data_IF_811799442714
#
_entry.id   IF_811799442714
#
_cell.length_a   1.000
_cell.length_b   1.000
_cell.length_c   1.000
_cell.angle_alpha   90.00
_cell.angle_beta   90.00
_cell.angle_gamma   90.00
#
_symmetry.space_group_name_H-M   'P 1'
#
loop_
_entity.id
_entity.type
_entity.pdbx_description
1 polymer ?
#
# COMPACT_ATOMS: atom_id res chain seq x y z
N UNK A 1 -22.39 56.21 27.04
CA UNK A 1 -21.61 56.08 26.06
C UNK A 1 -20.30 56.28 27.05
N UNK A 2 -19.32 54.95 27.10
CA UNK A 2 -18.77 54.43 26.14
C UNK A 2 -18.25 52.68 27.26
N UNK A 3 -18.67 51.83 26.67
CA UNK A 3 -18.40 50.32 26.47
C UNK A 3 -16.26 50.34 26.49
N UNK A 4 -15.64 49.63 27.18
CA UNK A 4 -14.56 48.90 26.48
C UNK A 4 -14.06 47.92 27.20
N UNK A 5 -15.05 46.21 27.76
CA UNK A 5 -14.52 45.38 26.69
C UNK A 5 -13.13 44.41 27.33
N UNK A 6 -13.12 43.87 27.73
CA UNK A 6 -12.26 42.29 28.01
C UNK A 6 -12.13 41.87 27.05
N UNK A 7 -10.96 41.30 26.94
CA UNK A 7 -10.37 40.39 25.90
C UNK A 7 -10.99 39.07 26.34
N UNK A 8 -11.62 38.84 25.74
CA UNK A 8 -11.99 36.87 25.87
C UNK A 8 -10.70 35.85 24.86
N UNK A 9 -9.41 35.96 25.26
CA UNK A 9 -9.31 34.82 24.08
C UNK A 9 -9.74 33.79 23.41
N UNK A 10 -10.33 33.80 22.62
CA UNK A 10 -11.16 32.78 21.59
C UNK A 10 -10.57 31.51 21.05
N UNK A 11 -10.27 30.64 21.44
CA UNK A 11 -9.52 29.33 21.56
C UNK A 11 -10.71 28.82 20.22
N UNK A 12 -9.86 28.70 19.06
CA UNK A 12 -10.45 28.26 17.55
C UNK A 12 -9.94 26.88 18.20
N UNK A 13 -11.03 26.04 18.21
CA UNK A 13 -10.98 24.88 18.70
C UNK A 13 -10.83 24.02 17.05
N UNK A 14 -10.16 23.48 16.37
CA UNK A 14 -10.17 22.74 15.30
C UNK A 14 -11.26 21.23 15.41
N UNK A 15 -12.36 21.52 14.73
CA UNK A 15 -13.11 20.16 14.60
C UNK A 15 -12.56 19.48 13.89
N UNK A 16 -11.96 18.57 14.69
CA UNK A 16 -11.06 16.84 14.13
C UNK A 16 -12.21 16.10 13.35
N UNK A 17 -12.82 16.52 12.54
CA UNK A 17 -13.53 15.86 12.02
C UNK A 17 -12.60 14.33 11.45
N UNK A 18 -12.92 12.98 12.38
CA UNK A 18 -12.89 12.07 11.82
C UNK A 18 -13.01 12.09 10.11
N UNK A 19 -11.96 11.15 9.31
CA UNK A 19 -12.36 11.17 8.01
C UNK A 19 -13.47 10.42 7.35
N UNK A 20 -14.18 10.57 6.44
CA UNK A 20 -15.72 10.12 6.37
C UNK A 20 -15.49 8.71 5.96
N UNK A 21 -16.51 8.03 6.24
CA UNK A 21 -17.02 6.89 6.44
C UNK A 21 -17.31 6.56 4.79
N UNK A 22 -16.54 5.51 3.78
CA UNK A 22 -16.81 5.74 2.62
C UNK A 22 -18.24 5.39 2.33
N UNK A 23 -19.13 6.26 1.24
CA UNK A 23 -20.38 5.83 1.35
C UNK A 23 -21.24 4.92 0.75
N UNK A 24 -20.00 3.67 0.68
CA UNK A 24 -19.94 2.45 0.12
C UNK A 24 -20.75 1.45 1.23
N UNK A 25 -22.21 0.54 0.98
CA UNK A 25 -22.98 -0.06 1.94
C UNK A 25 -22.06 -0.76 1.77
N UNK A 26 -21.76 -1.34 3.56
CA UNK A 26 -20.94 -2.59 4.10
C UNK A 26 -21.41 -3.72 3.55
N UNK A 27 -22.63 -3.93 2.95
CA UNK A 27 -23.17 -5.28 2.65
C UNK A 27 -22.32 -5.03 1.40
N UNK A 28 -22.27 -4.67 0.05
CA UNK A 28 -21.42 -4.88 -1.22
C UNK A 28 -20.15 -5.18 -0.58
N UNK A 29 -19.46 -4.39 0.54
CA UNK A 29 -18.11 -4.80 0.59
C UNK A 29 -17.36 -6.24 1.34
N UNK A 30 -18.82 -7.15 2.07
CA UNK A 30 -19.03 -7.96 1.90
C UNK A 30 -19.04 -9.44 1.19
N UNK A 31 -19.82 -8.84 -0.03
CA UNK A 31 -20.07 -9.33 -1.22
C UNK A 31 -19.01 -9.59 -1.78
N UNK A 32 -17.92 -8.68 -1.69
CA UNK A 32 -17.07 -8.56 -2.42
C UNK A 32 -16.17 -9.86 -2.01
N UNK A 33 -15.64 -9.35 -0.44
CA UNK A 33 -15.17 -10.30 0.23
C UNK A 33 -15.57 -11.94 0.07
N UNK A 34 -16.64 -12.24 -0.23
CA UNK A 34 -17.41 -13.48 -0.48
C UNK A 34 -16.97 -14.17 -1.30
N UNK A 35 -17.15 -13.00 -2.46
CA UNK A 35 -16.54 -13.87 -3.87
C UNK A 35 -15.46 -13.99 -4.15
N UNK A 36 -14.40 -13.07 -3.60
CA UNK A 36 -13.18 -13.48 -3.83
C UNK A 36 -12.71 -14.77 -2.87
N UNK A 37 -13.62 -14.87 -1.56
CA UNK A 37 -13.32 -16.30 -1.38
C UNK A 37 -14.17 -17.14 -2.23
N UNK A 38 -14.67 -16.88 -3.33
CA UNK A 38 -15.68 -18.43 -3.76
C UNK A 38 -14.50 -18.62 -4.90
N UNK A 39 -13.88 -17.33 -5.79
CA UNK A 39 -12.81 -17.80 -6.77
C UNK A 39 -12.09 -18.41 -6.08
N UNK A 40 -11.10 -18.16 -4.75
CA UNK A 40 -10.17 -18.65 -4.13
C UNK A 40 -10.24 -20.10 -3.93
N UNK A 41 -11.76 -20.96 -3.91
CA UNK A 41 -11.85 -21.89 -3.74
C UNK A 41 -12.36 -22.62 -4.45
N UNK A 42 -12.33 -22.42 -6.03
CA UNK A 42 -12.50 -22.85 -7.61
C UNK A 42 -11.08 -22.78 -7.68
N UNK A 43 -10.55 -22.03 -7.59
CA UNK A 43 -8.77 -22.42 -8.09
C UNK A 43 -8.56 -23.54 -7.46
N UNK A 44 -8.96 -24.45 -6.59
CA UNK A 44 -8.49 -25.44 -5.76
C UNK A 44 -9.33 -26.20 -6.32
N UNK A 45 -10.63 -26.54 -7.51
CA UNK A 45 -11.16 -27.22 -8.14
C UNK A 45 -11.27 -27.55 -9.52
N UNK A 46 -10.93 -26.49 -10.36
CA UNK A 46 -11.04 -26.27 -11.75
C UNK A 46 -10.94 -24.72 -12.33
N UNK A 47 -10.41 -24.55 -13.06
CA UNK A 47 -10.36 -23.46 -14.29
C UNK A 47 -9.86 -22.04 -12.90
N UNK A 48 -8.91 -21.52 -13.55
CA UNK A 48 -8.18 -20.47 -12.73
C UNK A 48 -8.29 -18.95 -13.71
N UNK A 49 -9.53 -18.16 -13.15
CA UNK A 49 -10.13 -16.85 -13.82
C UNK A 49 -8.61 -16.13 -13.47
N UNK A 50 -8.48 -15.34 -15.20
CA UNK A 50 -6.95 -14.54 -14.83
C UNK A 50 -7.67 -13.54 -13.89
N UNK A 51 -6.28 -13.21 -13.09
CA UNK A 51 -5.90 -12.03 -12.31
C UNK A 51 -6.73 -10.49 -12.59
N UNK A 52 -6.67 -10.43 -13.56
CA UNK A 52 -7.93 -9.68 -14.58
C UNK A 52 -9.95 -9.71 -14.38
N UNK A 53 -9.04 -10.81 -14.69
CA UNK A 53 -11.28 -11.23 -14.71
C UNK A 53 -11.18 -11.04 -13.44
N UNK A 54 -10.87 -11.54 -12.45
CA UNK A 54 -11.26 -11.93 -11.18
C UNK A 54 -11.44 -10.10 -10.53
N UNK A 55 -10.77 -8.84 -11.05
CA UNK A 55 -10.29 -7.75 -10.70
C UNK A 55 -11.74 -7.16 -11.20
N UNK A 56 -12.51 -7.38 -12.73
CA UNK A 56 -13.15 -7.09 -13.22
C UNK A 56 -14.78 -7.43 -12.51
N UNK A 57 -15.07 -8.69 -12.22
CA UNK A 57 -16.27 -9.02 -11.60
C UNK A 57 -15.98 -9.00 -10.07
N UNK A 58 -14.76 -8.37 -9.52
CA UNK A 58 -14.92 -8.13 -8.10
C UNK A 58 -15.37 -6.47 -7.82
N UNK A 59 -14.84 -5.34 -8.92
CA UNK A 59 -15.10 -4.21 -8.73
C UNK A 59 -15.66 -3.29 -10.42
N UNK A 60 -15.41 -3.86 -11.22
CA UNK A 60 -15.99 -3.02 -13.17
C UNK A 60 -17.26 -3.58 -12.94
N UNK A 61 -17.69 -4.80 -12.23
CA UNK A 61 -19.02 -5.09 -13.19
C UNK A 61 -19.78 -4.60 -11.59
N UNK A 62 -19.43 -3.59 -10.62
CA UNK A 62 -20.27 -3.59 -9.63
C UNK A 62 -20.47 -2.19 -9.31
N UNK A 63 -19.46 -1.18 -9.46
CA UNK A 63 -19.09 0.03 -9.75
C UNK A 63 -18.86 1.24 -10.74
N UNK A 64 -19.44 1.87 -11.00
CA UNK A 64 -19.14 2.99 -11.47
C UNK A 64 -17.80 3.27 -11.48
N UNK A 65 -17.00 3.72 -12.85
CA UNK A 65 -15.64 4.09 -12.67
C UNK A 65 -15.35 5.24 -11.94
N UNK A 66 -16.09 6.12 -11.85
CA UNK A 66 -15.70 6.92 -10.26
C UNK A 66 -14.97 6.86 -9.17
N UNK A 67 -16.40 5.36 -8.67
CA UNK A 67 -16.25 4.83 -7.86
C UNK A 67 -15.20 3.67 -7.23
N UNK A 68 -14.86 2.94 -8.29
CA UNK A 68 -13.64 2.17 -8.29
C UNK A 68 -12.90 2.01 -7.20
N UNK A 69 -11.57 3.43 -6.75
CA UNK A 69 -10.78 3.68 -6.38
C UNK A 69 -11.49 3.64 -4.51
N UNK A 70 -12.82 4.32 -4.64
CA UNK A 70 -13.27 4.10 -3.18
C UNK A 70 -13.79 3.10 -3.14
N UNK A 71 -14.29 2.47 -3.34
CA UNK A 71 -14.67 0.72 -3.11
C UNK A 71 -13.57 0.22 -3.08
N UNK A 72 -12.46 0.04 -3.66
CA UNK A 72 -11.05 -0.46 -3.59
C UNK A 72 -10.50 0.09 -1.82
N UNK A 73 -10.51 1.08 -1.90
CA UNK A 73 -10.21 1.40 -0.54
C UNK A 73 -10.95 0.97 0.98
N UNK A 74 -12.64 1.18 0.91
CA UNK A 74 -13.42 0.56 1.37
C UNK A 74 -13.24 -1.03 1.90
N UNK A 75 -12.82 -1.90 0.78
CA UNK A 75 -12.87 -2.86 1.12
C UNK A 75 -11.11 -3.29 2.02
N UNK A 76 -10.16 -2.55 1.84
CA UNK A 76 -8.86 -2.75 2.64
C UNK A 76 -9.31 -2.54 3.80
N UNK A 77 -10.22 -1.33 3.95
CA UNK A 77 -9.90 -0.76 5.37
C UNK A 77 -11.33 -1.75 6.29
N UNK A 78 -11.93 -2.28 5.89
CA UNK A 78 -13.27 -2.87 6.56
C UNK A 78 -12.30 -4.50 6.09
N UNK A 79 -11.47 -4.86 5.23
CA UNK A 79 -11.15 -6.34 5.53
C UNK A 79 -10.84 -7.01 7.23
N UNK A 80 -9.97 -6.16 8.02
CA UNK A 80 -9.90 -6.93 9.06
C UNK A 80 -10.85 -7.31 9.92
N UNK A 81 -11.96 -6.21 9.73
CA UNK A 81 -13.54 -6.34 10.28
C UNK A 81 -14.46 -7.06 9.81
N UNK A 82 -14.07 -7.67 8.63
CA UNK A 82 -15.14 -8.56 8.47
C UNK A 82 -14.51 -10.25 8.46
N UNK A 83 -13.12 -9.89 8.38
CA UNK A 83 -12.26 -11.84 8.19
C UNK A 83 -12.17 -11.69 10.34
N UNK A 84 -12.23 -10.61 10.93
CA UNK A 84 -12.71 -11.02 12.21
C UNK A 84 -13.85 -11.70 12.83
N UNK A 85 -14.69 -11.73 11.82
CA UNK A 85 -16.14 -12.42 11.88
C UNK A 85 -16.22 -13.41 11.67
N UNK A 86 -15.03 -13.88 10.36
CA UNK A 86 -15.17 -15.15 9.48
C UNK A 86 -13.80 -15.89 9.26
N UNK A 87 -13.05 -16.31 10.43
CA UNK A 87 -11.94 -16.49 10.37
C UNK A 87 -11.32 -17.02 9.19
N UNK A 88 -11.91 -17.97 8.18
CA UNK A 88 -11.84 -18.49 7.20
C UNK A 88 -11.20 -17.00 5.88
N UNK A 89 -11.28 -16.45 6.10
CA UNK A 89 -10.93 -15.23 5.46
C UNK A 89 -9.59 -15.08 5.71
N UNK A 90 -9.24 -15.02 6.56
CA UNK A 90 -7.58 -14.89 7.39
C UNK A 90 -7.21 -16.20 7.02
N UNK A 91 -7.22 -17.13 6.05
CA UNK A 91 -6.59 -18.05 5.58
C UNK A 91 -5.17 -18.60 4.61
N UNK A 92 -4.12 -18.62 4.87
CA UNK A 92 -3.12 -18.69 3.88
C UNK A 92 -3.67 -19.31 2.79
N UNK A 93 -3.17 -19.67 1.58
CA UNK A 93 -3.35 -20.14 0.45
C UNK A 93 -2.75 -20.78 -0.04
N UNK A 94 -1.70 -22.03 -0.27
CA UNK A 94 -0.77 -22.77 -0.75
C UNK A 94 -1.27 -23.27 -2.44
N UNK A 95 -0.62 -23.63 -3.24
CA UNK A 95 0.84 -23.88 -3.32
C UNK A 95 1.70 -22.51 -3.35
N UNK A 96 1.65 -21.34 -3.49
CA UNK A 96 2.38 -19.96 -3.06
C UNK A 96 1.96 -18.89 -1.93
N UNK A 97 1.18 -19.56 -0.85
CA UNK A 97 1.13 -18.58 0.32
C UNK A 97 0.43 -17.40 -0.07
N UNK A 98 -0.48 -17.26 -0.63
CA UNK A 98 -1.63 -16.11 -0.93
C UNK A 98 -2.38 -15.86 0.04
N UNK A 99 -2.20 -14.87 0.72
CA UNK A 99 -3.78 -14.23 1.50
C UNK A 99 -5.01 -13.74 0.54
N UNK A 100 -6.03 -13.70 1.05
CA UNK A 100 -7.17 -13.61 0.48
C UNK A 100 -7.28 -11.96 0.47
N UNK A 101 -6.81 -11.14 0.98
CA UNK A 101 -6.31 -9.81 0.84
C UNK A 101 -5.25 -9.35 -0.16
N UNK A 102 -4.43 -10.53 -0.21
CA UNK A 102 -3.29 -9.91 -1.16
C UNK A 102 -4.17 -9.99 -2.86
N UNK A 103 -4.56 -11.60 -2.98
CA UNK A 103 -5.92 -11.82 -4.05
C UNK A 103 -6.52 -10.52 -4.23
N UNK A 104 -7.14 -9.99 -3.64
CA UNK A 104 -8.13 -8.22 -3.58
C UNK A 104 -7.00 -7.34 -4.47
N UNK A 105 -6.41 -7.19 -3.62
CA UNK A 105 -5.34 -5.77 -4.11
C UNK A 105 -4.66 -6.36 -5.53
N UNK A 106 -4.11 -7.32 -5.75
CA UNK A 106 -3.68 -7.47 -7.37
C UNK A 106 -4.81 -8.00 -7.86
N UNK A 107 -6.05 -8.42 -7.57
CA UNK A 107 -6.68 -8.10 -8.97
C UNK A 107 -7.16 -6.70 -9.52
N UNK A 108 -7.60 -6.10 -8.14
CA UNK A 108 -7.61 -4.32 -8.79
C UNK A 108 -6.98 -3.59 -9.32
N UNK A 109 -5.55 -3.94 -8.86
CA UNK A 109 -4.57 -3.20 -9.37
C UNK A 109 -4.07 -3.63 -11.02
N UNK A 110 -4.40 -5.26 -11.20
CA UNK A 110 -4.27 -5.50 -12.23
C UNK A 110 -5.47 -5.13 -13.35
N UNK A 111 -6.54 -4.73 -12.98
CA UNK A 111 -7.47 -4.19 -13.60
C UNK A 111 -7.48 -2.51 -14.34
N UNK A 112 -6.68 -2.13 -13.37
CA UNK A 112 -6.37 -0.44 -13.22
C UNK A 112 -5.03 -0.30 -14.36
N UNK A 113 -4.25 -1.37 -14.59
CA UNK A 113 -3.26 -1.44 -14.95
C UNK A 113 -3.54 -1.82 -16.67
N UNK A 114 -4.57 -2.51 -16.88
CA UNK A 114 -5.26 -3.21 -17.86
C UNK A 114 -6.04 -1.41 -19.09
N UNK A 115 -7.02 -1.01 -17.86
CA UNK A 115 -7.57 0.42 -18.31
C UNK A 115 -6.48 1.22 -19.08
N UNK A 116 -5.12 1.64 -18.16
CA UNK A 116 -4.13 2.60 -18.51
C UNK A 116 -3.03 1.49 -19.65
N UNK A 117 -3.29 0.90 -19.83
CA UNK A 117 -2.65 0.28 -20.91
C UNK A 117 -3.48 1.00 -22.40
N UNK A 118 -4.93 0.28 -22.07
CA UNK A 118 -5.76 0.63 -23.27
C UNK A 118 -5.99 2.03 -23.83
N UNK A 119 -5.36 3.20 -22.63
CA UNK A 119 -5.60 4.43 -23.38
C UNK A 119 -4.80 4.93 -23.79
N UNK A 120 -3.02 4.30 -23.39
CA UNK A 120 -1.94 4.78 -24.42
C UNK A 120 -2.45 3.91 -26.03
N UNK A 121 -2.55 2.91 -25.57
CA UNK A 121 -2.65 2.25 -27.21
C UNK A 121 -3.82 2.57 -28.71
N UNK A 122 -4.90 2.96 -27.94
CA UNK A 122 -6.34 4.08 -28.82
C UNK A 122 -5.36 4.93 -29.66
N UNK A 123 -4.13 5.62 -29.88
CA UNK A 123 -3.52 6.22 -30.51
C UNK A 123 -3.13 5.41 -31.91
N UNK A 124 -2.51 4.19 -31.68
CA UNK A 124 -2.51 2.94 -32.75
C UNK A 124 -3.24 1.36 -32.60
N UNK A 125 -4.13 1.51 -33.35
CA UNK A 125 -4.87 0.20 -33.35
C UNK A 125 -5.78 -0.56 -32.71
N UNK A 126 -7.30 -0.22 -32.91
CA UNK A 126 -8.03 -1.00 -32.51
C UNK A 126 -8.21 -2.64 -32.86
N UNK A 127 -7.81 -3.67 -31.75
CA UNK A 127 -8.51 -4.84 -31.71
C UNK A 127 -8.20 -4.89 -30.20
N UNK A 128 -8.56 -6.14 -29.83
CA UNK A 128 -8.54 -7.82 -28.58
C UNK A 128 -8.35 -6.97 -27.16
N UNK A 129 -9.59 -7.70 -26.31
CA UNK A 129 -10.14 -8.06 -25.36
C UNK A 129 -9.98 -6.81 -24.48
N UNK A 130 -10.55 -5.69 -24.83
CA UNK A 130 -10.81 -4.58 -23.84
C UNK A 130 -11.99 -4.73 -23.31
N UNK A 131 -12.28 -4.74 -22.03
CA UNK A 131 -13.49 -4.27 -21.27
C UNK A 131 -13.84 -2.98 -21.55
N UNK A 132 -14.08 -2.28 -22.77
CA UNK A 132 -15.00 -1.16 -23.16
C UNK A 132 -14.34 0.16 -22.42
N UNK A 133 -13.78 1.13 -22.77
CA UNK A 133 -13.88 2.06 -22.54
C UNK A 133 -14.04 2.91 -21.13
N UNK A 134 -12.92 2.46 -20.19
CA UNK A 134 -13.22 3.12 -18.96
C UNK A 134 -12.03 3.53 -18.36
N UNK A 135 -12.06 5.24 -18.45
CA UNK A 135 -11.01 6.01 -18.34
C UNK A 135 -11.07 6.22 -16.89
N UNK A 136 -10.40 5.49 -16.00
CA UNK A 136 -10.17 5.63 -14.34
C UNK A 136 -9.27 6.64 -13.85
N UNK A 137 -9.31 8.17 -13.64
CA UNK A 137 -8.49 9.15 -13.05
C UNK A 137 -7.91 9.19 -11.64
N UNK A 138 -7.37 8.75 -11.42
CA UNK A 138 -6.80 8.64 -10.10
C UNK A 138 -6.29 9.97 -9.53
N UNK A 139 -6.83 10.30 -8.67
CA UNK A 139 -6.52 11.46 -7.88
C UNK A 139 -5.39 11.54 -7.18
N UNK A 140 -4.99 12.70 -6.44
CA UNK A 140 -3.77 12.72 -5.81
C UNK A 140 -4.31 12.31 -4.35
N UNK A 141 -4.92 12.57 -3.83
CA UNK A 141 -5.65 12.18 -2.46
C UNK A 141 -5.92 11.02 -2.89
N UNK A 142 -6.69 10.49 -3.79
CA UNK A 142 -6.78 8.41 -4.22
C UNK A 142 -6.26 8.01 -3.99
N UNK A 143 -4.46 8.45 -4.24
CA UNK A 143 -3.67 7.72 -4.32
C UNK A 143 -2.53 7.52 -2.86
N UNK A 144 -3.12 8.58 -2.67
CA UNK A 144 -2.25 8.60 -1.22
C UNK A 144 -3.25 7.71 -0.25
N UNK A 145 -4.64 7.89 -0.18
CA UNK A 145 -5.08 7.03 0.39
C UNK A 145 -4.99 5.03 0.08
N UNK A 146 -5.22 5.29 -0.92
CA UNK A 146 -4.69 3.43 -1.39
C UNK A 146 -3.67 3.32 -0.54
N UNK A 147 -2.43 4.25 -1.06
CA UNK A 147 -1.24 3.72 -0.47
C UNK A 147 -0.82 3.29 1.12
N UNK A 148 -1.63 4.36 1.47
CA UNK A 148 -2.04 4.51 3.50
C UNK A 148 -2.35 2.92 3.45
N UNK A 149 -4.13 2.57 2.60
CA UNK A 149 -4.56 1.17 2.95
C UNK A 149 -4.03 -0.24 3.02
N UNK A 150 -2.48 -0.11 1.71
CA UNK A 150 -1.75 -0.92 1.14
C UNK A 150 -0.36 -1.13 1.61
N UNK A 151 0.06 -0.05 2.46
CA UNK A 151 1.18 0.06 3.05
C UNK A 151 1.87 -1.35 3.73
N UNK A 152 0.68 -1.74 4.94
CA UNK A 152 0.51 -2.44 6.02
C UNK A 152 0.81 -4.16 5.50
N UNK A 153 0.00 -4.46 4.18
CA UNK A 153 0.11 -5.87 3.72
C UNK A 153 1.58 -6.20 3.10
N UNK A 154 1.56 -7.02 3.82
CA UNK A 154 2.73 -8.02 4.04
C UNK A 154 2.95 -8.95 2.71
N UNK A 155 2.97 -8.20 1.20
CA UNK A 155 3.55 -9.34 0.07
C UNK A 155 4.78 -9.97 0.17
N UNK A 156 4.60 -10.85 -0.42
CA UNK A 156 6.06 -11.60 -0.46
C UNK A 156 6.75 -10.89 -1.37
N UNK A 157 8.32 -10.82 -0.95
CA UNK A 157 9.30 -9.69 -1.61
C UNK A 157 9.44 -10.13 -3.00
N UNK A 158 8.95 -11.64 -3.38
CA UNK A 158 8.93 -12.15 -5.00
C UNK A 158 7.98 -11.62 -5.67
N UNK A 159 7.09 -10.65 -4.79
CA UNK A 159 5.76 -10.59 -5.86
C UNK A 159 5.89 -9.34 -6.54
N UNK A 160 5.33 -8.77 -7.92
CA UNK A 160 5.80 -7.86 -8.31
C UNK A 160 4.48 -6.59 -8.01
N UNK A 161 3.86 -6.86 -6.76
CA UNK A 161 2.58 -6.08 -6.21
C UNK A 161 3.64 -4.41 -6.37
N UNK A 162 4.15 -4.61 -5.69
CA UNK A 162 4.81 -2.89 -5.56
C UNK A 162 4.92 -2.12 -6.84
N UNK A 163 5.41 -2.81 -7.93
CA UNK A 163 6.08 -2.41 -9.24
C UNK A 163 4.66 -2.16 -10.02
N UNK A 164 3.77 -2.84 -9.55
CA UNK A 164 2.32 -2.77 -10.65
C UNK A 164 1.83 -1.69 -9.76
N UNK A 165 1.71 -1.32 -8.79
CA UNK A 165 0.92 -0.34 -7.96
C UNK A 165 1.96 0.57 -8.25
N UNK A 166 3.48 1.29 -8.43
CA UNK A 166 3.79 2.17 -8.80
C UNK A 166 3.56 2.60 -9.92
N UNK A 167 3.38 1.56 -11.21
CA UNK A 167 2.68 1.67 -12.56
C UNK A 167 1.39 2.13 -12.43
N UNK A 168 0.61 1.38 -11.73
CA UNK A 168 -0.66 2.05 -11.60
C UNK A 168 -0.99 3.66 -11.34
N UNK A 169 -0.45 3.09 -10.24
CA UNK A 169 -1.01 4.74 -9.23
C UNK A 169 0.01 5.94 -9.35
N UNK A 170 1.22 5.63 -10.19
CA UNK A 170 2.81 6.44 -10.47
C UNK A 170 3.02 7.47 -9.52
N UNK A 171 3.73 6.73 -8.43
CA UNK A 171 3.96 7.37 -7.36
C UNK A 171 5.07 8.60 -7.53
N UNK A 172 5.50 8.43 -8.67
CA UNK A 172 6.71 9.34 -9.14
C UNK A 172 6.06 10.72 -9.66
N UNK A 173 4.24 10.75 -9.84
CA UNK A 173 3.41 12.07 -9.56
C UNK A 173 3.61 12.90 -8.26
N UNK A 174 3.80 11.95 -7.16
CA UNK A 174 4.38 12.59 -5.50
C UNK A 174 4.88 11.93 -4.53
N UNK A 175 5.89 11.92 -5.05
CA UNK A 175 7.44 11.00 -4.88
C UNK A 175 7.68 11.31 -3.16
N UNK A 176 7.27 12.85 -2.99
CA UNK A 176 7.27 13.53 -1.41
C UNK A 176 6.19 12.71 -0.20
N UNK A 177 5.11 12.41 -1.09
CA UNK A 177 3.70 12.16 -0.30
C UNK A 177 3.90 10.44 0.34
N UNK A 178 4.15 9.73 -0.85
CA UNK A 178 4.74 8.48 -0.95
C UNK A 178 6.10 8.44 -0.13
N UNK A 179 7.00 8.98 0.12
CA UNK A 179 7.88 8.52 0.80
C UNK A 179 7.58 8.66 2.46
N UNK A 180 6.45 10.14 2.45
CA UNK A 180 6.48 10.38 4.15
C UNK A 180 5.40 9.37 4.31
N UNK A 181 3.99 9.06 3.33
CA UNK A 181 3.38 7.85 3.94
C UNK A 181 4.18 6.06 4.19
N UNK A 182 5.37 6.06 3.75
CA UNK A 182 5.71 4.85 3.73
C UNK A 182 6.53 4.99 5.25
N UNK A 183 7.24 6.03 5.44
CA UNK A 183 8.36 6.41 6.18
C UNK A 183 7.53 6.70 7.68
N UNK A 184 6.34 7.18 7.93
CA UNK A 184 5.76 7.44 8.73
C UNK A 184 5.21 5.86 9.49
N UNK A 185 4.64 5.37 7.98
CA UNK A 185 4.15 4.03 8.65
C UNK A 185 5.15 2.97 8.98
N UNK A 186 5.94 3.02 8.47
CA UNK A 186 7.60 2.09 9.33
C UNK A 186 8.12 2.72 10.61
N UNK A 187 8.20 3.75 10.69
CA UNK A 187 8.49 4.63 12.31
C UNK A 187 7.68 4.21 13.04
N UNK A 188 5.71 3.62 12.85
CA UNK A 188 5.51 3.46 13.50
C UNK A 188 5.06 1.41 13.41
N UNK A 189 5.87 0.88 13.04
CA UNK A 189 5.87 -0.57 13.19
C UNK A 189 5.01 -1.26 11.80
N UNK A 190 4.15 -0.35 11.07
CA UNK A 190 2.81 -0.33 10.77
C UNK A 190 3.29 -0.84 9.13
N UNK A 191 4.29 -0.20 8.74
CA UNK A 191 4.26 -1.25 7.07
C UNK A 191 5.38 -1.99 6.49
N UNK A 192 4.54 -2.71 5.78
CA UNK A 192 5.53 -3.97 5.76
C UNK A 192 6.46 -3.83 5.03
N UNK A 193 7.42 -4.88 5.17
CA UNK A 193 9.23 -4.71 4.65
C UNK A 193 9.06 -4.52 3.13
N UNK A 194 8.35 -5.57 2.20
CA UNK A 194 8.24 -5.15 1.16
C UNK A 194 7.97 -3.89 0.79
N UNK A 195 6.88 -2.69 1.35
CA UNK A 195 7.33 -1.43 1.16
C UNK A 195 8.09 -0.65 1.37
N UNK A 196 8.15 -1.06 2.44
CA UNK A 196 10.42 -0.09 2.98
C UNK A 196 11.21 -0.63 2.33
N UNK A 197 11.07 -1.84 2.08
CA UNK A 197 12.39 -1.89 0.54
C UNK A 197 12.13 -1.81 -1.14
N UNK A 198 10.58 -1.81 -1.44
CA UNK A 198 10.57 -1.15 -2.73
C UNK A 198 10.74 0.76 -2.45
N UNK A 199 10.65 1.30 -1.60
CA UNK A 199 10.83 2.80 -1.30
C UNK A 199 12.28 3.00 -1.77
N UNK A 200 13.16 1.96 -0.96
CA UNK A 200 14.53 2.08 -0.41
C UNK A 200 15.39 1.86 -1.89
N UNK A 201 14.33 0.72 -2.44
CA UNK A 201 15.28 0.09 -4.09
C UNK A 201 14.85 1.15 -5.13
N UNK A 202 13.33 1.93 -4.60
CA UNK A 202 13.42 2.77 -6.07
C UNK A 202 14.32 4.13 -6.07
N UNK A 203 14.90 4.07 -7.51
CA UNK A 203 15.74 5.23 -7.14
C UNK A 203 15.01 6.23 -7.52
N UNK A 204 14.25 7.17 -7.96
CA UNK A 204 13.35 8.65 -7.67
C UNK A 204 12.80 8.29 -6.16
N UNK A 205 12.05 7.49 -5.56
CA UNK A 205 11.72 7.72 -4.47
C UNK A 205 12.91 7.62 -3.23
N UNK A 206 14.06 7.12 -3.59
CA UNK A 206 14.85 7.03 -2.07
C UNK A 206 15.80 7.93 -2.03
N UNK A 207 15.60 8.91 -3.32
CA UNK A 207 16.16 10.02 -3.59
C UNK A 207 15.55 11.24 -2.21
N UNK A 208 14.50 11.13 -2.27
CA UNK A 208 13.29 11.82 -0.91
C UNK A 208 13.29 11.32 0.88
N UNK A 209 13.95 10.16 0.97
CA UNK A 209 14.67 9.88 1.72
C UNK A 209 15.85 10.24 2.57
N UNK A 210 15.87 11.36 3.27
CA UNK A 210 16.98 12.51 3.99
C UNK A 210 17.27 11.88 5.16
N UNK A 211 16.47 11.16 5.62
CA UNK A 211 16.86 10.14 7.18
C UNK A 211 16.71 8.73 6.62
N UNK A 212 18.18 8.29 6.77
CA UNK A 212 18.81 7.34 7.50
C UNK A 212 18.33 6.03 7.89
N UNK A 213 17.54 6.09 9.21
CA UNK A 213 16.54 5.41 10.25
C UNK A 213 15.89 4.37 9.71
N UNK A 214 15.22 5.18 8.14
CA UNK A 214 14.26 4.33 7.52
C UNK A 214 15.21 2.45 7.34
N UNK A 215 16.32 2.87 7.53
CA UNK A 215 16.98 1.15 7.30
C UNK A 215 16.96 0.69 8.56
N UNK A 216 16.77 1.33 9.46
CA UNK A 216 16.82 0.93 10.52
C UNK A 216 15.17 -0.05 10.99
N UNK A 217 14.25 0.90 10.69
CA UNK A 217 12.86 -0.14 10.44
C UNK A 217 13.27 -0.63 9.22
N UNK A 218 13.92 -1.02 8.36
CA UNK A 218 13.77 -2.34 7.44
C UNK A 218 14.18 -3.17 8.01
N UNK A 219 15.65 -3.11 8.71
CA UNK A 219 16.11 -4.57 9.38
C UNK A 219 15.12 -5.21 10.50
N UNK A 220 14.33 -3.82 11.05
CA UNK A 220 13.30 -4.87 12.04
C UNK A 220 12.32 -5.90 11.44
N UNK A 221 11.75 -5.21 10.27
CA UNK A 221 10.66 -5.70 9.67
C UNK A 221 10.83 -6.83 8.30
N UNK A 222 12.12 -6.78 8.36
CA UNK A 222 12.43 -8.13 6.95
C UNK A 222 13.59 -7.96 6.97
N UNK A 223 14.09 -9.06 5.72
CA UNK A 223 15.14 -9.49 5.40
C UNK A 223 16.21 -8.66 4.69
N UNK A 224 16.67 -7.14 4.95
CA UNK A 224 17.35 -5.71 4.52
C UNK A 224 19.16 -6.48 4.17
N UNK A 225 18.89 -6.54 2.22
CA UNK A 225 20.23 -6.91 1.77
C UNK A 225 20.94 -5.91 1.86
N UNK A 226 22.56 -6.31 1.84
CA UNK A 226 23.74 -5.55 1.45
C UNK A 226 23.15 -4.90 0.66
N UNK A 227 23.29 -5.22 -0.61
CA UNK A 227 23.08 -4.71 -1.93
C UNK A 227 21.85 -3.64 -2.09
N UNK A 228 21.06 -4.00 -0.95
CA UNK A 228 19.51 -2.90 -1.25
C UNK A 228 20.68 -1.46 -0.74
N UNK A 229 21.41 -1.74 0.75
CA UNK A 229 21.61 -0.48 1.59
C UNK A 229 22.74 0.12 0.65
N UNK A 230 23.58 -0.67 -0.21
CA UNK A 230 24.39 -0.10 -0.67
C UNK A 230 24.26 0.95 -2.39
N UNK A 231 23.35 0.62 -2.75
CA UNK A 231 22.19 1.10 -3.93
C UNK A 231 22.13 1.92 -3.00
N UNK A 232 21.23 2.16 -1.99
CA UNK A 232 20.32 3.46 -0.95
C UNK A 232 21.80 4.51 -0.61
N UNK A 233 22.61 4.44 -0.33
CA UNK A 233 23.71 5.06 0.07
C UNK A 233 24.83 5.49 -1.44
N UNK A 234 24.59 4.83 -2.72
CA UNK A 234 25.14 4.92 -3.48
C UNK A 234 24.80 6.42 -4.18
N UNK A 235 25.83 6.72 -4.82
CA UNK A 235 26.28 8.49 -4.80
C UNK A 235 25.05 9.43 -3.95
N UNK A 236 25.10 9.70 -3.43
CA UNK A 236 24.31 10.19 -1.43
C UNK A 236 26.26 11.08 -1.44
N UNK A 237 26.17 12.23 -0.62
CA UNK A 237 26.63 12.79 0.25
C UNK A 237 27.40 12.25 0.87
N UNK A 238 28.30 12.26 1.38
CA UNK A 238 29.61 11.59 2.74
C UNK A 238 28.52 11.58 4.00
N UNK A 239 27.84 12.54 4.51
CA UNK A 239 27.55 12.86 5.50
C UNK A 239 25.89 12.33 5.92
N UNK A 240 25.21 11.80 4.42
CA UNK A 240 24.57 10.85 4.27
C UNK A 240 25.11 9.43 3.98
N UNK A 241 26.14 8.84 3.99
CA UNK A 241 26.81 7.63 3.77
C UNK A 241 26.98 7.69 5.25
N UNK A 242 27.79 7.88 5.85
CA UNK A 242 28.08 8.28 7.71
C UNK A 242 27.13 8.25 8.18
N UNK A 243 25.56 8.41 8.39
CA UNK A 243 24.21 8.07 8.90
C UNK A 243 23.76 7.10 8.80
N UNK A 244 24.72 6.15 7.62
CA UNK A 244 23.70 5.13 6.62
C UNK A 244 24.90 4.22 8.11
N UNK A 245 25.91 4.49 7.95
CA UNK A 245 26.53 3.38 8.58
C UNK A 245 26.57 3.10 9.85
N UNK A 246 26.33 4.43 10.78
CA UNK A 246 25.96 4.33 12.06
C UNK A 246 24.23 4.12 12.42
N UNK A 247 23.55 3.82 11.40
CA UNK A 247 22.19 3.01 11.81
C UNK A 247 22.45 1.85 11.25
N UNK A 248 23.60 1.47 10.72
CA UNK A 248 24.35 0.00 10.41
C UNK A 248 24.94 -0.63 11.45
N UNK A 249 26.02 -0.22 12.20
CA UNK A 249 26.28 -0.34 13.43
C UNK A 249 25.66 -0.43 14.15
N UNK A 250 24.29 0.26 14.56
CA UNK A 250 23.55 0.04 15.63
C UNK A 250 22.50 -1.07 15.41
N UNK A 251 22.27 -1.55 14.12
CA UNK A 251 21.83 -2.77 13.80
C UNK A 251 22.54 -4.27 14.65
N UNK A 252 23.91 -4.03 14.04
CA UNK A 252 24.31 -5.18 13.81
C UNK A 252 24.75 -5.28 15.36
N UNK A 253 24.54 -4.19 16.53
CA UNK A 253 24.96 -4.34 18.33
C UNK A 253 23.51 -4.99 18.65
N UNK A 254 22.37 -4.50 18.08
CA UNK A 254 21.44 -5.17 18.12
C UNK A 254 21.01 -6.75 17.74
N UNK A 255 21.65 -6.88 16.76
CA UNK A 255 21.60 -8.72 15.82
C UNK A 255 22.57 -9.20 16.95
N UNK A 256 23.77 -8.48 17.38
CA UNK A 256 24.78 -9.58 18.43
C UNK A 256 24.07 -9.71 19.97
N UNK A 257 22.53 -9.35 20.32
CA UNK A 257 21.89 -9.58 21.30
C UNK A 257 20.44 -9.93 21.62
N UNK A 258 20.46 -11.47 21.05
CA UNK A 258 18.96 -11.68 21.29
C UNK A 258 17.97 -10.87 21.54
N UNK A 259 18.08 -10.61 23.35
CA UNK A 259 17.35 -10.36 23.94
C UNK A 259 17.10 -8.89 23.68
N UNK A 260 18.27 -7.76 23.26
CA UNK A 260 17.73 -6.32 22.88
C UNK A 260 17.17 -6.63 21.41
N UNK A 261 17.43 -7.77 20.67
CA UNK A 261 16.63 -7.88 19.62
C UNK A 261 15.16 -7.84 19.22
N UNK A 262 14.88 -9.06 20.79
CA UNK A 262 13.46 -9.39 20.89
C UNK A 262 12.56 -8.00 21.31
N UNK A 263 13.56 -7.20 22.45
CA UNK A 263 12.94 -6.52 23.05
C UNK A 263 12.57 -5.31 21.92
N UNK A 264 13.57 -5.06 20.68
CA UNK A 264 13.64 -4.08 19.88
C UNK A 264 12.51 -4.31 18.97
N UNK A 265 11.97 -5.20 18.80
CA UNK A 265 10.40 -6.30 17.84
C UNK A 265 9.53 -5.74 18.45
N UNK A 266 9.74 -5.97 19.97
CA UNK A 266 8.12 -6.49 20.65
C UNK A 266 7.92 -4.91 21.05
N UNK A 267 8.52 -3.66 21.01
CA UNK A 267 8.46 -2.67 21.13
C UNK A 267 8.38 -1.29 19.47
N UNK A 268 8.53 -2.26 18.56
CA UNK A 268 8.30 -1.46 17.16
C UNK A 268 7.24 -1.65 16.99
#
# INVERSE_FOLDING_TARGET
MTSSSVVIASSLSIPTTPPTSSSIDPLIIRNIIDEAFRVKTDKQGRVTPSTKQIGYDLFVSRFEPQLLIDAFAAVIEQFPIVAAECPKYNSWWTPRFYHLIFLIAQAFMSVLASERASNKTKEKDRKQDSFSNICISVTDEQRCRILRNVVSLNFSFDSNFWSLADYVLNFNKCPKDVVTIISDAASAGKASFAAVDYCIRNKVLSRYLDDPTILYSAALLGPLRAGTVESFAAKRAEEFRQKCREVLLRVEKLVSSPNEWEHAIGNF
#
